data_IF_902833925881
#
_entry.id   IF_902833925881
#
_cell.length_a   1.000
_cell.length_b   1.000
_cell.length_c   1.000
_cell.angle_alpha   90.00
_cell.angle_beta   90.00
_cell.angle_gamma   90.00
#
_symmetry.space_group_name_H-M   'P 1'
#
loop_
_entity.id
_entity.type
_entity.pdbx_description
1 polymer ?
#
# COMPACT_ATOMS: atom_id res chain seq x y z
N UNK A 1 25.67 16.18 7.20
CA UNK A 1 24.80 15.66 8.61
C UNK A 1 23.17 16.40 8.22
N UNK A 2 22.43 15.66 8.35
CA UNK A 2 20.87 15.61 8.10
C UNK A 2 20.43 14.81 9.26
N UNK A 3 20.56 14.50 10.20
CA UNK A 3 19.41 13.96 11.34
C UNK A 3 18.29 14.59 11.61
N UNK A 4 17.50 14.61 11.10
CA UNK A 4 16.32 15.41 11.26
C UNK A 4 15.25 14.60 10.39
N UNK A 5 14.04 14.34 10.66
CA UNK A 5 13.30 14.32 11.35
C UNK A 5 12.10 12.73 11.69
N UNK A 6 12.28 11.96 12.50
CA UNK A 6 11.40 11.29 13.20
C UNK A 6 11.22 11.39 14.11
N UNK A 7 10.64 12.48 14.52
CA UNK A 7 9.53 12.88 15.81
C UNK A 7 8.21 12.15 16.35
N UNK A 8 8.16 12.25 17.37
CA UNK A 8 6.81 11.39 17.65
C UNK A 8 5.64 12.61 16.92
N UNK A 9 6.09 13.63 16.70
CA UNK A 9 4.81 14.49 16.35
C UNK A 9 4.87 14.15 15.11
N UNK A 10 5.71 13.53 14.03
CA UNK A 10 5.25 13.81 12.64
C UNK A 10 4.32 12.36 12.22
N UNK A 11 3.51 12.80 11.32
CA UNK A 11 2.52 11.87 10.81
C UNK A 11 2.94 10.58 10.25
N UNK A 12 2.32 9.86 10.70
CA UNK A 12 2.73 8.35 10.18
C UNK A 12 2.79 7.86 8.89
N UNK A 13 1.80 8.65 8.25
CA UNK A 13 1.76 8.65 6.48
C UNK A 13 3.17 9.49 6.05
N UNK A 14 3.63 10.84 6.63
CA UNK A 14 4.81 11.06 5.93
C UNK A 14 5.93 10.21 6.72
N UNK A 15 6.13 9.60 7.68
CA UNK A 15 7.32 8.80 8.08
C UNK A 15 7.24 7.46 6.82
N UNK A 16 5.75 6.79 6.70
CA UNK A 16 5.86 5.59 5.39
C UNK A 16 6.66 6.21 4.45
N UNK A 17 5.80 7.28 3.56
CA UNK A 17 6.43 8.10 2.46
C UNK A 17 7.96 7.99 2.51
N UNK A 18 8.07 8.73 3.32
CA UNK A 18 9.73 9.80 3.39
C UNK A 18 10.26 8.18 2.96
N UNK A 19 10.35 7.10 4.29
CA UNK A 19 10.84 6.01 4.11
C UNK A 19 10.03 5.02 4.03
N UNK A 20 9.99 4.35 3.16
CA UNK A 20 9.47 3.31 2.65
C UNK A 20 9.78 1.77 3.22
N UNK A 21 10.55 1.47 3.88
CA UNK A 21 10.99 0.58 4.54
C UNK A 21 10.69 0.83 6.13
N UNK A 22 10.02 1.86 6.72
CA UNK A 22 9.61 1.54 7.97
C UNK A 22 7.93 1.16 8.19
N UNK A 23 7.44 1.48 6.75
CA UNK A 23 6.20 0.01 6.40
C UNK A 23 6.52 -0.78 7.08
N UNK A 24 7.25 -1.92 7.12
CA UNK A 24 7.15 -3.23 8.05
C UNK A 24 7.29 -2.76 9.39
N UNK A 25 8.13 -1.94 9.89
CA UNK A 25 7.93 -1.46 11.23
C UNK A 25 6.57 -1.11 11.36
N UNK A 26 6.15 -0.12 11.26
CA UNK A 26 4.49 0.77 11.10
C UNK A 26 3.71 -1.04 11.28
N UNK A 27 3.23 -1.44 10.61
CA UNK A 27 2.74 -2.32 10.10
C UNK A 27 2.46 -3.92 11.62
N UNK A 28 3.97 -3.85 11.54
CA UNK A 28 4.63 -4.87 12.68
C UNK A 28 3.79 -4.81 14.52
N UNK A 29 3.85 -2.87 14.37
CA UNK A 29 3.25 -2.39 15.91
C UNK A 29 1.80 -2.40 15.80
N UNK A 30 1.18 -3.04 13.89
CA UNK A 30 -0.43 -2.69 14.38
C UNK A 30 -0.47 -0.68 14.30
N UNK A 31 0.18 0.01 13.83
CA UNK A 31 -0.10 0.93 13.54
C UNK A 31 -0.15 1.32 11.83
N UNK A 32 -1.48 1.91 11.95
CA UNK A 32 -2.58 1.87 10.08
C UNK A 32 -1.45 3.70 10.17
N UNK A 33 -0.76 3.81 8.87
CA UNK A 33 -0.06 4.21 8.20
C UNK A 33 -0.92 4.60 7.05
N UNK A 34 -1.77 3.82 6.39
CA UNK A 34 -2.28 4.47 5.28
C UNK A 34 -4.19 5.35 5.34
N UNK A 35 -4.61 4.31 6.13
CA UNK A 35 -5.88 5.08 6.17
C UNK A 35 -6.08 6.55 7.32
N UNK A 36 -5.14 5.96 8.53
CA UNK A 36 -4.59 6.76 9.40
C UNK A 36 -3.55 7.42 9.54
N UNK A 37 -3.21 7.87 8.47
CA UNK A 37 -1.74 8.04 7.83
C UNK A 37 -1.98 10.08 8.36
N UNK A 38 -2.56 10.98 8.78
CA UNK A 38 -2.64 12.18 9.33
C UNK A 38 -2.21 11.70 10.68
N UNK A 39 -2.34 10.78 11.57
CA UNK A 39 -2.22 10.72 13.07
C UNK A 39 -0.73 10.67 13.62
N UNK A 40 -0.24 11.71 14.36
CA UNK A 40 1.10 11.55 14.83
C UNK A 40 1.45 10.67 15.50
N UNK A 41 2.87 10.26 15.21
CA UNK A 41 3.38 8.74 15.67
C UNK A 41 3.11 8.55 16.94
N UNK A 42 3.28 9.47 18.14
CA UNK A 42 2.62 9.56 19.49
C UNK A 42 1.18 9.07 19.72
N UNK A 43 0.22 9.76 18.82
CA UNK A 43 -0.81 8.95 19.16
C UNK A 43 -1.34 7.66 18.34
N UNK A 44 -0.78 7.56 17.60
CA UNK A 44 -0.95 6.53 16.75
C UNK A 44 -0.46 4.80 17.24
N UNK A 45 0.41 5.40 18.09
CA UNK A 45 1.13 4.80 19.18
C UNK A 45 0.38 4.44 20.29
N UNK A 46 -0.68 5.42 21.06
CA UNK A 46 -0.92 5.51 21.91
C UNK A 46 -2.63 4.52 22.13
N UNK A 47 -2.78 4.58 20.63
CA UNK A 47 -4.29 4.08 20.07
C UNK A 47 -3.57 2.54 20.08
N UNK A 48 -2.56 2.26 20.19
CA UNK A 48 -2.38 0.67 20.11
C UNK A 48 -1.36 -0.07 21.05
N UNK A 49 -1.16 0.81 22.32
CA UNK A 49 -0.36 0.83 23.23
C UNK A 49 1.01 0.50 23.05
N UNK A 50 0.97 1.05 22.04
CA UNK A 50 3.10 0.91 21.39
C UNK A 50 3.58 2.00 22.43
N UNK A 51 5.17 1.82 22.92
CA UNK A 51 5.89 2.90 23.40
C UNK A 51 6.58 3.63 21.67
N UNK A 52 6.69 4.86 21.75
CA UNK A 52 6.80 5.34 20.19
C UNK A 52 8.44 5.08 20.38
N UNK A 53 9.29 5.37 21.55
CA UNK A 53 10.89 5.50 21.26
C UNK A 53 11.41 3.98 20.99
N UNK A 54 10.71 3.10 21.32
CA UNK A 54 10.06 1.85 20.79
C UNK A 54 10.31 1.70 19.40
N UNK A 55 9.60 2.27 18.66
CA UNK A 55 9.02 2.13 17.36
C UNK A 55 10.08 3.19 16.42
N UNK A 56 10.07 4.01 17.12
CA UNK A 56 11.55 4.89 16.66
C UNK A 56 12.84 4.32 16.07
N UNK A 57 13.14 3.38 17.00
CA UNK A 57 14.52 2.60 17.46
C UNK A 57 14.66 1.67 16.23
N UNK A 58 13.31 0.81 16.18
CA UNK A 58 13.20 -0.40 15.07
C UNK A 58 12.79 0.28 13.59
N UNK A 59 12.45 1.60 13.56
CA UNK A 59 12.23 2.60 12.29
C UNK A 59 13.56 2.63 11.71
N UNK A 60 14.29 3.17 12.85
CA UNK A 60 15.83 3.82 12.54
C UNK A 60 17.08 2.87 12.07
N UNK A 61 17.02 1.04 12.38
CA UNK A 61 17.60 -0.20 12.34
C UNK A 61 16.87 -0.36 11.17
N UNK A 62 15.38 -0.16 10.41
CA UNK A 62 15.36 -0.81 9.45
C UNK A 62 16.18 -0.22 8.53
N UNK A 63 16.20 1.63 8.60
CA UNK A 63 16.55 2.59 7.45
C UNK A 63 18.57 2.00 7.54
N UNK A 64 18.78 2.17 8.06
CA UNK A 64 20.18 2.20 8.30
C UNK A 64 20.65 0.48 7.81
N UNK A 65 20.13 -0.53 8.35
CA UNK A 65 20.34 -1.70 7.38
C UNK A 65 19.62 -2.61 5.98
N UNK A 66 18.98 -1.10 5.51
CA UNK A 66 18.20 -1.04 3.94
C UNK A 66 19.75 -1.09 2.85
N UNK A 67 19.95 -1.98 2.55
CA UNK A 67 21.01 -1.84 1.04
C UNK A 67 19.95 -1.62 -0.26
N UNK A 68 18.22 -1.78 -0.04
CA UNK A 68 17.25 -2.03 -0.55
C UNK A 68 16.93 -1.01 -1.67
N UNK A 69 17.12 -1.01 -3.20
CA UNK A 69 17.27 0.08 -4.32
C UNK A 69 15.76 0.53 -4.61
N UNK A 70 14.77 -0.61 -4.22
CA UNK A 70 13.37 -0.16 -3.74
C UNK A 70 13.07 1.41 -3.04
N UNK A 71 13.89 1.95 -1.94
CA UNK A 71 13.96 2.33 -0.89
C UNK A 71 13.66 4.21 -1.54
N UNK A 72 13.76 4.35 -2.25
CA UNK A 72 13.73 5.52 -3.27
C UNK A 72 12.63 6.10 -2.64
N UNK A 73 12.75 7.53 -1.98
CA UNK A 73 11.31 8.29 -1.56
C UNK A 73 11.01 9.21 -2.75
N UNK A 74 9.59 8.98 -2.67
CA UNK A 74 8.08 9.22 -3.61
C UNK A 74 8.59 10.95 -3.03
N UNK A 75 9.02 11.20 -2.20
CA UNK A 75 8.78 12.70 -1.76
C UNK A 75 9.52 13.30 -2.85
N UNK A 76 8.94 14.56 -3.84
CA UNK A 76 9.48 14.97 -4.85
C UNK A 76 9.22 14.29 -5.82
N UNK A 77 9.28 13.24 -6.22
CA UNK A 77 9.20 12.64 -7.70
C UNK A 77 7.56 13.24 -8.14
N UNK A 78 7.64 13.31 -9.69
CA UNK A 78 5.94 14.07 -10.03
C UNK A 78 4.90 12.78 -9.56
N UNK A 79 3.49 13.19 -9.64
CA UNK A 79 2.75 12.18 -9.89
C UNK A 79 2.55 11.20 -11.23
N UNK A 80 3.32 11.66 -12.45
CA UNK A 80 3.19 10.41 -13.59
C UNK A 80 4.11 9.81 -13.23
N UNK A 81 5.69 10.02 -12.60
CA UNK A 81 6.20 8.90 -12.25
C UNK A 81 5.92 7.57 -11.47
N UNK A 82 5.06 8.50 -10.27
CA UNK A 82 4.51 7.33 -9.13
C UNK A 82 3.24 6.68 -9.98
N UNK A 83 2.60 7.46 -10.71
CA UNK A 83 1.30 6.52 -11.51
C UNK A 83 1.66 5.52 -12.16
N UNK A 84 3.17 5.58 -12.93
CA UNK A 84 3.97 4.30 -13.94
C UNK A 84 4.64 3.48 -12.82
N UNK A 85 4.81 4.03 -11.74
CA UNK A 85 5.67 2.61 -10.79
C UNK A 85 4.39 2.12 -10.89
N UNK A 86 3.27 2.60 -10.38
CA UNK A 86 2.19 1.50 -9.14
C UNK A 86 1.76 0.82 -10.58
N UNK A 87 1.26 1.21 -11.77
CA UNK A 87 0.51 0.07 -12.87
C UNK A 87 1.63 -0.81 -13.35
N UNK A 88 3.20 -0.21 -13.20
CA UNK A 88 4.20 -1.66 -13.59
C UNK A 88 4.97 -2.05 -12.37
N UNK A 89 4.73 -1.56 -11.39
CA UNK A 89 4.69 -2.50 -10.36
C UNK A 89 3.63 -3.68 -10.26
N UNK A 90 2.67 -3.18 -9.99
CA UNK A 90 1.70 -3.70 -9.00
C UNK A 90 0.62 -4.20 -9.98
N UNK A 91 0.09 -3.02 -10.90
CA UNK A 91 -1.37 -3.62 -11.93
C UNK A 91 -0.59 -4.63 -12.51
N UNK A 92 0.36 -4.62 -13.51
CA UNK A 92 0.47 -5.08 -14.35
C UNK A 92 1.11 -7.24 -13.92
N UNK A 93 1.67 -7.05 -12.64
CA UNK A 93 1.80 -8.39 -12.23
C UNK A 93 0.64 -8.77 -11.72
N UNK A 94 -0.11 -7.95 -11.16
CA UNK A 94 -1.42 -8.66 -10.39
C UNK A 94 -2.43 -9.15 -11.80
N UNK A 95 -2.79 -8.22 -12.74
CA UNK A 95 -3.17 -9.06 -13.49
C UNK A 95 -2.81 -10.29 -14.26
N UNK A 96 -1.28 -10.53 -14.29
CA UNK A 96 -1.22 -11.97 -14.81
C UNK A 96 -1.61 -13.14 -13.35
N UNK A 97 -1.27 -12.68 -12.51
CA UNK A 97 -1.24 -13.66 -11.02
C UNK A 97 -2.48 -13.51 -10.42
N UNK A 98 -3.55 -12.94 -10.72
CA UNK A 98 -4.96 -13.17 -10.00
C UNK A 98 -5.46 -14.23 -10.78
N UNK A 99 -5.50 -14.78 -12.70
CA UNK A 99 -6.47 -15.57 -13.00
C UNK A 99 -5.32 -17.09 -12.59
N UNK A 100 -4.08 -17.09 -12.80
CA UNK A 100 -3.37 -18.35 -12.55
C UNK A 100 -3.42 -18.59 -11.06
N UNK A 101 -3.90 -17.86 -9.93
CA UNK A 101 -3.99 -17.90 -8.52
C UNK A 101 -5.28 -18.75 -8.50
N UNK A 102 -6.10 -18.19 -9.53
CA UNK A 102 -7.77 -18.55 -9.69
C UNK A 102 -7.93 -20.24 -9.77
N UNK A 103 -6.92 -20.50 -11.13
CA UNK A 103 -6.56 -21.52 -11.67
C UNK A 103 -6.14 -22.70 -10.40
N UNK A 104 -5.09 -21.98 -9.99
CA UNK A 104 -5.13 -22.94 -8.67
C UNK A 104 -6.12 -23.24 -8.01
N UNK A 105 -6.73 -22.34 -7.38
CA UNK A 105 -7.25 -22.27 -6.15
C UNK A 105 -8.79 -23.42 -6.39
N UNK A 106 -9.25 -23.23 -7.69
CA UNK A 106 -10.17 -23.96 -8.86
C UNK A 106 -9.74 -25.36 -8.91
N UNK A 107 -8.44 -25.84 -8.80
CA UNK A 107 -7.78 -27.34 -9.07
C UNK A 107 -7.86 -27.88 -7.44
N UNK A 108 -7.87 -26.89 -6.42
CA UNK A 108 -7.49 -27.38 -5.39
C UNK A 108 -8.98 -27.50 -4.39
N UNK A 109 -10.02 -26.84 -5.02
CA UNK A 109 -11.39 -27.05 -4.94
C UNK A 109 -11.50 -28.90 -5.60
N UNK A 110 -11.41 -28.93 -6.95
CA UNK A 110 -11.32 -30.21 -7.77
C UNK A 110 -11.49 -31.49 -6.98
N UNK A 111 -9.85 -31.10 -6.48
CA UNK A 111 -9.31 -32.64 -6.27
C UNK A 111 -9.22 -32.72 -4.71
N UNK A 112 -9.68 -31.82 -3.40
CA UNK A 112 -10.22 -31.78 -2.14
C UNK A 112 -11.62 -31.36 -1.85
N UNK A 113 -11.97 -30.71 -2.89
CA UNK A 113 -13.35 -30.19 -2.16
C UNK A 113 -14.57 -31.31 -1.18
N UNK A 114 -14.24 -32.77 -1.87
CA UNK A 114 -14.72 -33.69 -1.05
C UNK A 114 -14.33 -33.33 0.85
N UNK A 115 -13.07 -33.17 1.02
CA UNK A 115 -12.65 -33.25 2.32
C UNK A 115 -13.26 -32.19 3.32
N UNK A 116 -13.61 -30.93 2.60
CA UNK A 116 -14.06 -29.82 3.45
C UNK A 116 -14.79 -28.74 2.70
N UNK A 117 -15.97 -29.32 1.77
CA UNK A 117 -16.74 -28.64 0.88
C UNK A 117 -17.07 -27.04 0.84
N UNK A 118 -17.26 -27.00 2.15
CA UNK A 118 -17.99 -25.61 2.86
C UNK A 118 -16.90 -24.57 2.26
N UNK A 119 -15.98 -24.99 3.21
CA UNK A 119 -14.79 -23.84 3.57
C UNK A 119 -14.06 -23.37 2.23
N UNK A 120 -13.85 -24.95 1.54
CA UNK A 120 -13.36 -24.61 -0.26
C UNK A 120 -14.38 -24.12 -0.91
N UNK A 121 -15.07 -24.04 -0.72
CA UNK A 121 -16.03 -23.59 -2.23
C UNK A 121 -16.44 -21.78 -0.93
N UNK A 122 -16.26 -21.61 0.10
CA UNK A 122 -16.13 -19.88 0.36
C UNK A 122 -15.04 -19.66 0.26
N UNK A 123 -13.95 -19.80 0.21
CA UNK A 123 -12.66 -19.73 0.03
C UNK A 123 -12.76 -19.02 -1.41
N UNK A 124 -13.23 -20.02 -2.34
CA UNK A 124 -13.04 -19.91 -3.75
C UNK A 124 -14.06 -18.88 -4.27
N UNK A 125 -14.87 -18.75 -3.59
CA UNK A 125 -16.03 -17.71 -3.84
C UNK A 125 -15.54 -16.13 -3.02
N UNK A 126 -14.68 -16.31 -2.39
CA UNK A 126 -14.09 -15.07 -1.33
C UNK A 126 -13.00 -14.68 -2.58
N UNK A 127 -12.04 -15.79 -2.98
CA UNK A 127 -11.64 -15.37 -3.90
C UNK A 127 -11.70 -14.56 -5.32
N UNK A 128 -12.54 -14.97 -5.66
CA UNK A 128 -13.30 -14.77 -7.40
C UNK A 128 -13.69 -13.26 -7.08
N UNK A 129 -14.45 -13.08 -6.28
CA UNK A 129 -14.68 -11.74 -5.74
C UNK A 129 -13.84 -10.82 -5.68
N UNK A 130 -12.95 -10.69 -4.69
CA UNK A 130 -11.87 -10.42 -4.56
C UNK A 130 -11.00 -9.83 -5.66
N UNK A 131 -10.71 -10.79 -6.67
CA UNK A 131 -10.48 -10.30 -8.25
C UNK A 131 -11.22 -9.85 -8.50
N UNK A 132 -12.59 -9.83 -8.47
CA UNK A 132 -13.28 -9.03 -9.64
C UNK A 132 -13.12 -7.54 -9.46
N UNK A 133 -13.00 -7.43 -7.70
CA UNK A 133 -12.99 -5.92 -7.15
C UNK A 133 -11.70 -5.54 -7.27
N UNK A 134 -10.50 -6.27 -6.91
CA UNK A 134 -9.39 -5.77 -7.69
C UNK A 134 -9.35 -5.44 -9.17
N UNK A 135 -9.90 -5.88 -10.12
CA UNK A 135 -9.61 -5.73 -11.22
C UNK A 135 -10.65 -4.60 -11.91
N UNK A 136 -12.21 -4.15 -11.45
CA UNK A 136 -12.40 -2.86 -11.47
C UNK A 136 -11.68 -2.48 -10.91
N UNK A 137 -11.26 -2.08 -9.59
CA UNK A 137 -10.56 -1.22 -9.62
C UNK A 137 -9.13 -0.30 -10.08
N UNK A 138 -8.08 -1.43 -10.51
CA UNK A 138 -7.00 -0.84 -11.19
C UNK A 138 -7.78 -0.20 -12.65
N UNK A 139 -8.80 -0.96 -12.87
CA UNK A 139 -9.46 -0.16 -14.66
C UNK A 139 -9.86 1.05 -13.91
N UNK A 140 -10.55 1.48 -13.13
CA UNK A 140 -11.11 2.40 -12.55
C UNK A 140 -9.93 3.87 -12.40
N UNK A 141 -8.79 3.18 -11.95
CA UNK A 141 -7.47 3.89 -11.41
C UNK A 141 -7.05 4.24 -13.11
N UNK A 142 -6.44 3.77 -13.83
CA UNK A 142 -6.08 3.56 -15.09
C UNK A 142 -7.36 4.27 -15.95
N UNK A 143 -8.17 4.13 -16.19
CA UNK A 143 -9.08 5.04 -17.30
C UNK A 143 -9.87 5.89 -16.86
N UNK A 144 -9.72 6.17 -15.16
CA UNK A 144 -10.30 7.80 -14.97
C UNK A 144 -9.60 8.40 -13.93
N UNK A 145 -8.77 7.94 -12.86
CA UNK A 145 -8.47 8.38 -12.18
C UNK A 145 -7.14 9.00 -12.26
N UNK A 146 -5.85 8.31 -12.74
CA UNK A 146 -4.90 8.74 -12.67
C UNK A 146 -4.75 9.73 -14.28
N UNK A 147 -5.66 9.59 -15.52
CA UNK A 147 -5.43 10.88 -16.16
C UNK A 147 -5.89 12.16 -15.19
N UNK A 148 -7.27 11.77 -14.50
CA UNK A 148 -7.34 13.24 -14.29
C UNK A 148 -6.51 13.79 -12.59
N UNK A 149 -5.12 13.25 -12.48
CA UNK A 149 -4.18 13.48 -11.33
C UNK A 149 -3.26 13.93 -12.50
N UNK A 150 -3.15 13.17 -13.84
CA UNK A 150 -2.28 13.99 -15.17
C UNK A 150 -2.52 15.59 -15.63
N UNK A 151 -3.89 15.69 -15.46
CA UNK A 151 -4.47 16.75 -16.01
C UNK A 151 -3.90 18.15 -15.63
N UNK A 152 -3.69 19.10 -16.42
CA UNK A 152 -2.78 20.38 -16.15
C UNK A 152 -4.34 20.70 -15.31
N UNK A 153 -4.02 21.44 -13.97
CA UNK A 153 -4.81 22.17 -12.84
C UNK A 153 -6.09 23.38 -14.19
N UNK A 154 -7.41 23.15 -14.25
CA UNK A 154 -8.15 23.43 -15.19
C UNK A 154 -8.23 25.34 -14.20
N UNK A 155 -7.21 26.19 -15.62
CA UNK A 155 -7.55 27.33 -15.55
C UNK A 155 -9.21 27.93 -15.81
N UNK A 156 -10.32 27.61 -15.07
CA UNK A 156 -10.70 28.61 -15.42
C UNK A 156 -10.77 30.05 -15.27
N UNK A 157 -10.70 30.69 -16.69
CA UNK A 157 -10.49 31.88 -16.77
C UNK A 157 -11.54 32.49 -15.81
N UNK A 158 -11.48 33.65 -14.78
CA UNK A 158 -12.06 34.40 -14.32
C UNK A 158 -12.51 35.54 -15.12
N UNK A 159 -13.73 34.79 -15.56
CA UNK A 159 -14.37 36.13 -16.56
C UNK A 159 -15.01 37.40 -15.46
N UNK A 160 -14.48 38.27 -16.27
CA UNK A 160 -14.20 39.99 -16.04
C UNK A 160 -15.87 40.64 -15.94
#
# INVERSE_FOLDING_TARGET
MTQDTLSTDTPVGDIAARFPVATRSLHRFGIDFCCGGGLPLSEACRRRNVDPDRLIADIRREISSSADPGSDSWTGRSPRDLIDHIVNAYHVPLRKELPRLEAMLRKVVRVHGHIDPDRLGELLDTYVELQRELVEHMQKEESELFPRIEAPPNNTPNNT
#
